data_IF_008850778158
#
_entry.id   IF_008850778158
#
_cell.length_a   1.000
_cell.length_b   1.000
_cell.length_c   1.000
_cell.angle_alpha   90.00
_cell.angle_beta   90.00
_cell.angle_gamma   90.00
#
_symmetry.space_group_name_H-M   'P 1'
#
loop_
_entity.id
_entity.type
_entity.pdbx_description
1 polymer ?
#
# COMPACT_ATOMS: atom_id res chain seq x y z
N UNK A 1 13.77 -1.34 59.00
CA UNK A 1 12.42 -0.65 58.21
C UNK A 1 12.69 -0.90 56.89
N UNK A 2 11.66 -1.37 56.34
CA UNK A 2 12.29 -1.63 55.21
C UNK A 2 12.33 -1.33 53.99
N UNK A 3 13.58 -1.37 52.78
CA UNK A 3 13.97 -1.05 51.68
C UNK A 3 12.90 -2.07 50.78
N UNK A 4 12.48 -0.96 50.29
CA UNK A 4 11.61 -2.03 48.46
C UNK A 4 11.51 -1.39 47.26
N UNK A 5 13.11 -2.26 47.11
CA UNK A 5 13.42 -1.94 45.52
C UNK A 5 12.10 -2.39 44.61
N UNK A 6 11.41 -1.58 43.70
CA UNK A 6 10.55 -2.43 43.39
C UNK A 6 11.51 -2.49 41.64
N UNK A 7 11.46 -3.34 41.32
CA UNK A 7 12.83 -3.16 39.81
C UNK A 7 11.27 -3.79 38.83
N UNK A 8 11.55 -2.40 38.54
CA UNK A 8 10.41 -2.69 36.83
C UNK A 8 10.93 -3.39 35.52
N UNK A 9 10.05 -4.05 35.52
CA UNK A 9 10.58 -5.02 34.51
C UNK A 9 10.10 -4.31 32.99
N UNK A 10 11.45 -4.73 32.37
CA UNK A 10 11.63 -3.96 30.78
C UNK A 10 9.69 -4.77 30.31
N UNK A 11 9.31 -4.13 29.29
CA UNK A 11 8.78 -4.03 28.05
C UNK A 11 8.77 -4.55 26.74
N UNK A 12 9.54 -4.79 26.33
CA UNK A 12 10.37 -4.83 25.29
C UNK A 12 8.57 -5.04 23.86
N UNK A 13 7.95 -3.92 24.07
CA UNK A 13 6.92 -2.99 22.92
C UNK A 13 7.46 -4.28 21.43
N UNK A 14 7.36 -4.78 20.72
CA UNK A 14 7.31 -5.68 19.51
C UNK A 14 6.52 -4.35 18.47
N UNK A 15 6.61 -3.61 17.62
CA UNK A 15 6.02 -2.27 17.03
C UNK A 15 6.35 -2.70 15.39
N UNK A 16 5.73 -4.12 15.22
CA UNK A 16 6.13 -4.32 13.26
C UNK A 16 5.55 -5.33 12.77
N UNK A 17 3.92 -4.13 12.77
CA UNK A 17 2.51 -5.04 12.21
C UNK A 17 2.59 -3.97 11.14
N UNK A 18 2.70 -2.56 11.14
CA UNK A 18 2.28 -1.05 10.63
C UNK A 18 3.04 -1.13 9.04
N UNK A 19 4.19 -1.79 8.46
CA UNK A 19 5.33 -1.57 7.67
C UNK A 19 4.94 -1.74 6.29
N UNK A 20 4.27 -2.83 6.26
CA UNK A 20 3.65 -3.32 4.81
C UNK A 20 3.07 -1.93 4.11
N UNK A 21 1.92 -1.17 4.31
CA UNK A 21 1.48 -0.28 3.63
C UNK A 21 2.40 1.25 4.08
N UNK A 22 2.97 1.22 5.18
CA UNK A 22 3.55 2.02 4.83
C UNK A 22 5.20 2.26 4.21
N UNK A 23 5.64 1.12 3.50
CA UNK A 23 6.77 0.83 2.78
C UNK A 23 6.38 1.09 1.49
N UNK A 24 5.16 0.71 1.20
CA UNK A 24 4.49 1.03 -0.09
C UNK A 24 4.35 1.96 -0.57
N UNK A 25 3.96 3.45 0.46
CA UNK A 25 3.48 4.77 -0.04
C UNK A 25 4.41 5.45 -0.67
N UNK A 26 4.06 6.13 -1.93
CA UNK A 26 5.43 6.76 -2.75
C UNK A 26 4.91 7.18 -4.06
N UNK A 27 5.54 7.64 -4.76
CA UNK A 27 5.47 8.26 -6.36
C UNK A 27 6.32 6.76 -6.74
N UNK A 28 5.26 6.20 -7.97
CA UNK A 28 5.92 4.87 -8.33
C UNK A 28 6.13 4.95 -10.11
N UNK A 29 6.94 4.85 -10.36
CA UNK A 29 7.03 4.77 -12.17
C UNK A 29 6.63 3.59 -12.64
N UNK A 30 5.63 2.96 -13.50
CA UNK A 30 5.86 2.09 -14.20
C UNK A 30 6.09 2.31 -15.89
N UNK A 31 6.76 1.40 -16.45
CA UNK A 31 6.87 1.36 -17.94
C UNK A 31 6.11 0.81 -18.74
N UNK A 32 5.38 1.06 -19.81
CA UNK A 32 4.43 0.55 -20.62
C UNK A 32 4.87 0.39 -22.13
N UNK A 33 5.81 -0.31 -22.56
CA UNK A 33 6.27 0.08 -24.22
C UNK A 33 7.31 1.50 -23.64
N UNK A 34 6.64 2.45 -24.56
CA UNK A 34 7.88 3.58 -24.49
C UNK A 34 7.10 4.58 -23.39
N UNK A 35 5.54 4.29 -23.05
CA UNK A 35 4.89 5.36 -21.83
C UNK A 35 5.60 5.38 -20.35
N UNK A 36 5.89 6.03 -20.20
CA UNK A 36 6.07 5.75 -18.43
C UNK A 36 4.66 6.48 -17.65
N UNK A 37 4.58 5.86 -16.80
CA UNK A 37 3.44 6.15 -16.17
C UNK A 37 3.60 6.53 -14.17
N UNK A 38 2.74 7.38 -13.84
CA UNK A 38 3.02 7.46 -12.47
C UNK A 38 1.73 7.25 -11.85
N UNK A 39 2.39 6.50 -10.89
CA UNK A 39 1.06 5.81 -9.42
C UNK A 39 1.65 6.68 -8.77
N UNK A 40 0.82 7.36 -7.69
CA UNK A 40 0.89 7.59 -6.43
C UNK A 40 -0.04 7.11 -5.30
N UNK A 41 1.14 6.38 -4.46
CA UNK A 41 0.14 5.64 -3.23
C UNK A 41 1.01 6.21 -2.42
N UNK A 42 -0.34 6.65 -1.62
CA UNK A 42 -0.96 7.61 -0.40
C UNK A 42 -1.39 6.48 0.86
N UNK A 43 -0.37 7.15 1.83
CA UNK A 43 -0.78 6.49 3.48
C UNK A 43 -2.71 5.85 4.00
N UNK A 44 -3.42 7.52 3.51
CA UNK A 44 -4.85 6.99 3.40
C UNK A 44 -5.33 5.82 2.71
N UNK A 45 -4.34 4.99 2.01
CA UNK A 45 -5.45 4.08 1.35
C UNK A 45 -6.00 4.14 -0.26
N UNK A 46 -5.67 5.70 -0.33
CA UNK A 46 -5.74 6.10 -1.70
C UNK A 46 -4.61 5.73 -2.81
N UNK A 47 -4.85 5.64 -3.68
CA UNK A 47 -4.01 5.63 -5.28
C UNK A 47 -4.26 6.12 -6.10
N UNK A 48 -3.52 7.45 -7.11
CA UNK A 48 -3.40 7.60 -8.28
C UNK A 48 -2.45 7.43 -9.51
N UNK A 49 -3.53 6.94 -10.58
CA UNK A 49 -3.43 6.28 -11.74
C UNK A 49 -3.32 7.74 -12.76
N UNK A 50 -2.29 8.33 -13.02
CA UNK A 50 -2.70 9.57 -13.68
C UNK A 50 -3.85 9.91 -13.23
N UNK A 51 -4.99 10.42 -14.26
CA UNK A 51 -6.26 10.69 -13.36
C UNK A 51 -7.25 10.38 -13.06
N UNK A 52 -7.16 9.00 -12.49
CA UNK A 52 -7.64 7.83 -11.80
C UNK A 52 -7.65 7.85 -10.55
N UNK A 53 -8.61 7.51 -9.75
CA UNK A 53 -8.49 7.39 -8.40
C UNK A 53 -8.87 5.79 -8.03
N UNK A 54 -7.62 5.36 -7.13
CA UNK A 54 -8.20 3.98 -6.63
C UNK A 54 -8.52 4.03 -4.93
N UNK A 55 -8.61 3.26 -4.53
CA UNK A 55 -8.46 2.54 -2.99
C UNK A 55 -7.36 1.29 -3.17
N UNK A 56 -6.36 1.06 -2.42
CA UNK A 56 -5.78 0.20 -2.12
C UNK A 56 -5.57 -0.52 -0.74
N UNK A 57 -5.12 -1.78 -0.61
CA UNK A 57 -4.97 -2.08 0.47
C UNK A 57 -4.24 -3.68 0.56
N UNK A 58 -3.15 -3.63 2.11
CA UNK A 58 -1.87 -4.74 1.54
C UNK A 58 -2.55 -6.23 1.98
N UNK A 59 -2.60 -7.34 1.75
CA UNK A 59 -3.44 -8.25 2.76
C UNK A 59 -2.03 -9.72 2.18
N UNK A 60 -1.10 -10.06 3.12
CA UNK A 60 0.00 -10.90 3.48
C UNK A 60 0.75 -10.50 2.08
N UNK A 61 1.09 -11.30 1.05
CA UNK A 61 1.55 -10.65 -0.41
C UNK A 61 0.65 -10.31 -1.45
N UNK A 62 0.06 -10.08 -0.92
CA UNK A 62 -1.29 -9.02 -2.22
C UNK A 62 -1.43 -8.12 -1.81
N UNK A 63 -1.29 -7.15 -2.97
CA UNK A 63 -2.20 -5.91 -3.56
C UNK A 63 -3.39 -5.97 -3.99
N UNK A 64 -4.25 -5.16 -3.52
CA UNK A 64 -5.79 -4.99 -3.90
C UNK A 64 -5.97 -3.78 -4.25
N UNK A 65 -6.91 -3.54 -5.36
CA UNK A 65 -6.70 -2.06 -5.70
C UNK A 65 -8.37 -2.61 -6.57
N UNK A 66 -9.05 -1.43 -5.80
CA UNK A 66 -10.53 -0.93 -6.60
C UNK A 66 -10.56 0.39 -7.33
N UNK A 67 -10.95 0.79 -8.18
CA UNK A 67 -11.10 1.82 -9.37
C UNK A 67 -12.32 2.78 -9.06
N UNK A 68 -13.36 2.30 -8.09
CA UNK A 68 -14.53 3.18 -7.17
C UNK A 68 -15.86 2.36 -7.77
N UNK A 69 -15.59 0.92 -8.39
CA UNK A 69 -16.52 0.38 -8.59
C UNK A 69 -17.00 -0.29 -7.61
N UNK A 70 -16.33 -0.56 -6.41
CA UNK A 70 -16.13 -1.41 -5.60
C UNK A 70 -15.64 -2.81 -5.45
N UNK A 71 -15.54 -3.18 -6.89
CA UNK A 71 -14.54 -4.32 -7.19
C UNK A 71 -13.25 -4.72 -7.30
N UNK A 72 -12.77 -5.16 -5.98
CA UNK A 72 -10.91 -5.80 -5.45
C UNK A 72 -10.63 -6.53 -6.53
N UNK A 73 -9.78 -5.94 -7.39
CA UNK A 73 -8.68 -6.66 -8.21
C UNK A 73 -7.44 -7.26 -7.58
N UNK A 74 -6.92 -8.21 -7.20
CA UNK A 74 -6.06 -8.86 -6.33
C UNK A 74 -4.55 -9.23 -6.95
N UNK A 75 -3.44 -8.54 -7.02
CA UNK A 75 -2.31 -8.77 -7.45
C UNK A 75 -1.78 -9.41 -6.36
N UNK A 76 -0.90 -9.90 -6.95
CA UNK A 76 0.78 -10.58 -5.51
C UNK A 76 1.20 -9.61 -6.29
N UNK A 77 2.31 -9.23 -4.83
CA UNK A 77 3.04 -8.20 -4.54
C UNK A 77 4.29 -8.63 -4.12
N UNK A 78 5.80 -8.06 -4.39
CA UNK A 78 7.12 -8.26 -4.29
C UNK A 78 7.76 -6.73 -4.42
N UNK A 79 8.26 -6.57 -3.10
CA UNK A 79 8.39 -5.08 -2.45
C UNK A 79 9.49 -5.33 -2.05
N UNK A 80 10.74 -4.50 -2.58
CA UNK A 80 12.44 -4.51 -2.27
C UNK A 80 12.66 -2.99 -2.69
N UNK A 81 12.82 -2.53 -1.40
CA UNK A 81 13.11 -0.90 -1.28
C UNK A 81 12.50 -0.05 -2.03
N UNK A 82 12.89 -0.35 -3.56
CA UNK A 82 12.47 1.00 -4.50
C UNK A 82 11.70 0.24 -5.68
N UNK A 83 11.70 -0.57 -5.57
CA UNK A 83 11.50 -1.39 -6.76
C UNK A 83 10.33 -2.46 -6.34
N UNK A 84 9.12 -2.22 -6.75
CA UNK A 84 7.61 -3.34 -6.87
C UNK A 84 7.17 -4.14 -7.78
N UNK A 85 7.08 -4.97 -7.72
CA UNK A 85 7.00 -6.25 -8.83
C UNK A 85 5.43 -6.39 -8.11
N UNK A 86 4.75 -6.48 -9.58
CA UNK A 86 3.26 -6.46 -9.08
C UNK A 86 2.56 -7.77 -10.54
N UNK A 87 2.26 -9.02 -10.04
CA UNK A 87 1.72 -9.95 -10.42
C UNK A 87 0.31 -10.60 -10.92
N UNK A 88 -0.34 -11.31 -11.80
CA UNK A 88 -1.20 -12.03 -12.08
C UNK A 88 -2.38 -10.89 -12.06
N UNK A 89 -3.56 -11.05 -11.71
CA UNK A 89 -4.84 -10.33 -11.67
C UNK A 89 -5.38 -10.31 -13.15
N UNK A 90 -5.38 -9.53 -13.54
CA UNK A 90 -5.49 -8.71 -15.44
C UNK A 90 -4.49 -8.98 -15.98
N UNK A 91 -2.55 -9.32 -15.07
CA UNK A 91 -2.13 -8.35 -15.69
C UNK A 91 -1.48 -10.16 -16.59
N UNK A 92 -1.04 -10.12 -18.15
CA UNK A 92 -0.31 -11.10 -18.78
C UNK A 92 1.05 -11.44 -18.23
N UNK A 93 1.72 -10.86 -17.59
CA UNK A 93 2.62 -10.81 -17.41
C UNK A 93 3.17 -9.75 -16.10
N UNK A 94 4.20 -10.42 -15.11
CA UNK A 94 4.40 -9.24 -13.79
C UNK A 94 4.88 -7.99 -14.87
N UNK A 95 4.76 -6.87 -13.49
CA UNK A 95 4.86 -5.30 -14.22
C UNK A 95 5.67 -5.06 -13.04
N UNK A 96 6.63 -4.03 -13.15
CA UNK A 96 8.30 -3.61 -12.37
C UNK A 96 7.80 -2.34 -11.92
N UNK A 97 7.83 -1.62 -10.72
CA UNK A 97 7.39 -0.28 -10.67
C UNK A 97 8.50 -0.12 -9.85
N UNK A 98 9.15 1.29 -10.25
CA UNK A 98 9.99 1.63 -9.56
C UNK A 98 10.07 3.14 -8.78
N UNK A 99 10.07 3.43 -7.62
CA UNK A 99 9.82 4.68 -6.29
C UNK A 99 10.89 5.69 -7.18
N UNK A 100 9.97 7.00 -7.39
CA UNK A 100 10.75 7.99 -7.58
C UNK A 100 10.31 9.16 -6.96
N UNK A 101 9.63 9.08 -6.07
CA UNK A 101 9.68 10.36 -4.75
C UNK A 101 9.05 9.39 -3.65
N UNK A 102 8.83 10.41 -2.65
CA UNK A 102 7.92 10.77 -1.48
C UNK A 102 6.50 10.53 -2.24
N UNK A 103 5.37 9.97 -1.43
CA UNK A 103 4.00 10.33 -1.53
C UNK A 103 3.49 12.07 -1.38
N UNK A 104 2.64 12.43 -2.16
CA UNK A 104 2.41 13.79 -2.35
C UNK A 104 0.75 13.58 -1.60
N UNK A 105 0.37 14.29 -0.83
CA UNK A 105 -0.67 14.28 -0.19
C UNK A 105 -1.96 14.62 -1.42
N UNK A 106 -3.20 13.66 -1.13
CA UNK A 106 -4.16 13.71 -2.21
C UNK A 106 -4.99 15.53 -1.56
N UNK A 107 -5.44 16.06 -2.65
CA UNK A 107 -6.40 17.45 -2.33
C UNK A 107 -7.90 16.56 -1.76
N UNK A 108 -7.96 17.34 -1.38
CA UNK A 108 -9.25 17.07 -0.22
C UNK A 108 -10.47 17.16 -0.85
N UNK A 109 -10.69 17.62 -2.09
CA UNK A 109 -11.73 17.86 -2.94
C UNK A 109 -11.48 16.33 -4.02
N UNK A 110 -10.64 15.91 -3.59
CA UNK A 110 -10.83 14.38 -3.95
C UNK A 110 -11.62 13.39 -3.48
N UNK A 111 -12.54 13.01 -3.68
CA UNK A 111 -13.55 11.86 -3.28
C UNK A 111 -12.68 10.88 -3.21
N UNK A 112 -12.61 9.74 -2.44
CA UNK A 112 -12.01 8.42 -2.81
C UNK A 112 -13.44 7.24 -1.99
N UNK A 113 -13.24 6.19 -3.19
CA UNK A 113 -14.49 5.27 -2.78
C UNK A 113 -13.98 4.87 -1.31
N UNK A 114 -15.37 4.36 -0.33
CA UNK A 114 -15.30 4.52 0.68
C UNK A 114 -14.23 2.77 0.86
N UNK A 115 -13.96 2.92 2.18
CA UNK A 115 -12.74 1.64 2.68
C UNK A 115 -14.08 0.33 2.19
N UNK A 116 -13.62 -1.02 1.94
CA UNK A 116 -14.31 -2.15 2.11
C UNK A 116 -14.20 -2.51 3.29
N UNK A 117 -15.61 -3.42 3.53
CA UNK A 117 -15.79 -3.65 5.37
C UNK A 117 -13.75 -4.16 5.37
N UNK A 118 -13.36 -4.41 7.21
CA UNK A 118 -12.09 -4.91 7.27
C UNK A 118 -12.42 -6.56 6.82
N UNK A 119 -13.08 -7.33 7.24
CA UNK A 119 -13.54 -8.34 6.65
C UNK A 119 -14.26 -9.06 5.37
N UNK A 120 -14.02 -7.96 4.20
CA UNK A 120 -14.53 -8.40 3.40
C UNK A 120 -13.10 -9.29 2.22
N UNK A 121 -13.12 -10.66 2.49
CA UNK A 121 -12.67 -10.94 1.72
C UNK A 121 -12.57 -10.72 -0.08
N UNK A 122 -11.99 -11.14 -0.79
CA UNK A 122 -12.07 -11.18 -2.22
C UNK A 122 -12.14 -12.68 -2.50
N UNK A 123 -12.77 -13.55 -3.33
CA UNK A 123 -12.87 -15.15 -3.22
C UNK A 123 -12.47 -15.06 -4.84
#
# INVERSE_FOLDING_TARGET
MCAMMKAMWAVAGAVAAAQAPARLTGDWQARAGDEIRHIMVRSDSSAQFGQDLARWRVVGDSLWITLGDGVWQVYGMKLAGDKLTISGGDLERPVTLRRVGPPTARPDTLTIPDPPAPNQRAW
#
